data_IF_435166808162
#
_entry.id   IF_435166808162
#
_cell.length_a   1.000
_cell.length_b   1.000
_cell.length_c   1.000
_cell.angle_alpha   90.00
_cell.angle_beta   90.00
_cell.angle_gamma   90.00
#
_symmetry.space_group_name_H-M   'P 1'
#
loop_
_entity.id
_entity.type
_entity.pdbx_description
1 polymer ?
#
# COMPACT_ATOMS: atom_id res chain seq x y z
N UNK A 1 -8.37 -10.35 -10.68
CA UNK A 1 -9.73 -9.69 -10.38
C UNK A 1 -10.76 -9.56 -10.14
N UNK A 2 -11.49 -10.97 -9.62
CA UNK A 2 -12.23 -11.18 -9.07
C UNK A 2 -12.92 -11.16 -7.69
N UNK A 3 -11.29 -11.48 -6.79
CA UNK A 3 -11.26 -10.81 -5.52
C UNK A 3 -11.44 -9.43 -5.27
N UNK A 4 -10.57 -8.82 -6.31
CA UNK A 4 -10.78 -7.25 -5.76
C UNK A 4 -12.11 -6.35 -6.14
N UNK A 5 -12.94 -6.94 -7.19
CA UNK A 5 -14.11 -6.77 -7.29
C UNK A 5 -15.05 -7.01 -6.35
N UNK A 6 -14.69 -8.55 -5.80
CA UNK A 6 -15.78 -8.72 -4.64
C UNK A 6 -15.38 -7.68 -3.21
N UNK A 7 -14.14 -7.81 -3.05
CA UNK A 7 -13.78 -6.38 -1.77
C UNK A 7 -14.24 -4.84 -1.86
N UNK A 8 -15.16 -4.47 -2.98
CA UNK A 8 -15.68 -3.66 -3.55
C UNK A 8 -14.47 -2.58 -4.56
N UNK A 9 -13.78 -3.15 -5.01
CA UNK A 9 -13.21 -2.24 -6.17
C UNK A 9 -13.92 -1.67 -7.70
N UNK A 10 -14.25 -0.45 -7.78
CA UNK A 10 -14.90 0.08 -8.88
C UNK A 10 -13.34 -0.68 -10.15
N UNK A 11 -12.54 -0.45 -10.71
CA UNK A 11 -11.59 -0.50 -11.17
C UNK A 11 -10.78 -2.05 -10.71
N UNK A 12 -10.04 -2.49 -11.49
CA UNK A 12 -8.74 -3.54 -11.58
C UNK A 12 -7.56 -3.16 -12.91
N UNK A 13 -6.38 -2.96 -12.34
CA UNK A 13 -5.46 -2.72 -13.51
C UNK A 13 -4.87 -4.09 -13.39
N UNK A 14 -4.62 -4.17 -14.58
CA UNK A 14 -3.58 -5.38 -15.12
C UNK A 14 -2.10 -4.53 -14.93
N UNK A 15 -1.54 -5.52 -14.25
CA UNK A 15 0.43 -5.01 -14.14
C UNK A 15 1.11 -5.56 -15.56
N UNK A 16 -0.02 -6.79 -16.54
CA UNK A 16 0.89 -7.26 -17.72
C UNK A 16 0.90 -6.13 -18.52
N UNK A 17 -0.14 -5.33 -18.73
CA UNK A 17 -0.48 -4.50 -19.76
C UNK A 17 0.35 -2.91 -19.13
N UNK A 18 0.71 -2.81 -18.46
CA UNK A 18 1.83 -1.81 -18.47
C UNK A 18 1.95 -0.95 -16.35
N UNK A 19 2.15 0.28 -16.87
CA UNK A 19 2.02 0.15 -15.53
C UNK A 19 0.34 1.15 -14.75
N UNK A 20 0.54 1.16 -13.70
CA UNK A 20 -0.71 1.16 -12.94
C UNK A 20 -1.47 2.93 -13.28
N UNK A 21 -0.51 3.17 -13.10
CA UNK A 21 -0.46 4.92 -12.86
C UNK A 21 -0.72 5.86 -14.17
N UNK A 22 -0.64 5.01 -15.39
CA UNK A 22 -0.54 5.27 -16.69
C UNK A 22 -2.15 4.76 -17.29
N UNK A 23 -2.40 3.64 -16.67
CA UNK A 23 -3.64 2.87 -16.67
C UNK A 23 -4.40 3.95 -16.57
N UNK A 24 -4.61 4.31 -15.37
CA UNK A 24 -5.34 5.31 -14.52
C UNK A 24 -5.64 6.83 -15.03
N UNK A 25 -4.46 7.22 -15.45
CA UNK A 25 -3.90 8.67 -15.58
C UNK A 25 -4.70 8.92 -17.00
N UNK A 26 -4.96 7.82 -17.82
CA UNK A 26 -5.89 8.25 -19.05
C UNK A 26 -7.56 8.86 -19.10
N UNK A 27 -7.23 9.32 -20.00
CA UNK A 27 -9.39 9.58 -20.69
C UNK A 27 -9.87 10.25 -20.03
N UNK A 28 -9.45 11.27 -18.72
CA UNK A 28 -9.93 11.88 -17.75
C UNK A 28 -10.57 10.97 -17.19
N UNK A 29 -9.62 9.73 -16.53
CA UNK A 29 -9.98 8.95 -15.56
C UNK A 29 -10.03 9.36 -13.90
N UNK A 30 -10.68 9.20 -12.43
CA UNK A 30 -10.32 9.59 -11.40
C UNK A 30 -9.57 10.06 -11.11
N UNK A 31 -9.41 11.39 -10.18
CA UNK A 31 -7.95 11.41 -9.47
C UNK A 31 -8.87 10.96 -8.20
N UNK A 32 -7.16 10.54 -7.06
CA UNK A 32 -7.60 10.08 -6.03
C UNK A 32 -6.93 11.13 -5.06
N UNK A 33 -8.06 11.31 -3.94
CA UNK A 33 -6.93 11.88 -2.37
C UNK A 33 -6.26 11.19 -1.93
N UNK A 34 -6.15 9.84 -1.84
CA UNK A 34 -5.40 8.87 -1.27
C UNK A 34 -5.24 7.76 -1.90
N UNK A 35 -4.10 7.35 -2.03
CA UNK A 35 -3.23 6.06 -2.59
C UNK A 35 -3.19 5.49 -1.07
N UNK A 36 -3.30 4.02 -1.35
CA UNK A 36 -2.86 3.18 -0.53
C UNK A 36 -1.74 2.18 -0.69
N UNK A 37 -1.00 2.26 -0.56
CA UNK A 37 0.43 1.26 -1.02
C UNK A 37 0.59 0.14 -0.19
N UNK A 38 0.83 -0.89 -0.42
CA UNK A 38 1.21 -2.06 0.14
C UNK A 38 2.13 -2.84 -1.12
N UNK A 39 2.70 -2.19 -2.08
CA UNK A 39 4.14 -2.90 -2.61
C UNK A 39 5.22 -2.43 -1.80
N UNK A 40 5.33 -1.56 -1.94
CA UNK A 40 6.37 -0.48 -1.75
C UNK A 40 7.08 -0.15 -2.80
N UNK A 41 8.44 0.72 -2.93
CA UNK A 41 9.29 1.58 -3.44
C UNK A 41 9.35 2.46 -4.19
N UNK A 42 9.87 2.91 -4.68
CA UNK A 42 9.79 4.44 -5.81
C UNK A 42 8.80 4.18 -6.72
N UNK A 43 9.15 3.14 -7.43
CA UNK A 43 7.96 3.29 -8.32
C UNK A 43 6.80 2.73 -7.57
N UNK A 44 6.28 2.78 -7.10
CA UNK A 44 4.73 2.71 -6.80
C UNK A 44 4.72 4.13 -5.84
N UNK A 45 5.49 5.27 -5.42
CA UNK A 45 5.26 6.56 -5.60
C UNK A 45 5.43 7.31 -6.83
N UNK A 46 6.30 6.86 -7.43
CA UNK A 46 5.82 7.96 -8.57
C UNK A 46 4.94 7.25 -9.82
N UNK A 47 4.23 6.67 -9.53
CA UNK A 47 2.70 6.14 -10.07
C UNK A 47 1.59 6.51 -9.47
N UNK A 48 1.92 6.78 -7.77
CA UNK A 48 1.19 7.32 -7.75
C UNK A 48 0.43 9.29 -7.73
N UNK A 49 2.33 9.80 -8.06
CA UNK A 49 2.01 11.21 -8.31
C UNK A 49 1.56 11.43 -9.98
N UNK A 50 0.71 10.27 -10.13
CA UNK A 50 0.41 10.16 -11.73
C UNK A 50 -1.14 10.25 -11.43
N UNK A 51 -1.73 10.11 -10.77
CA UNK A 51 -3.12 9.90 -10.07
C UNK A 51 -3.33 10.38 -9.08
N UNK A 52 -2.68 11.45 -8.53
CA UNK A 52 -3.55 12.02 -6.69
C UNK A 52 -4.14 13.60 -7.57
N UNK A 53 -5.21 13.46 -7.14
CA UNK A 53 -5.68 14.84 -7.27
C UNK A 53 -5.12 16.01 -7.15
N UNK A 54 -4.27 16.53 -6.07
CA UNK A 54 -4.08 17.52 -5.99
C UNK A 54 -2.78 17.68 -4.59
N UNK A 55 -2.48 19.02 -4.36
CA UNK A 55 -0.78 18.66 -3.54
C UNK A 55 -1.20 18.20 -1.95
N UNK A 56 -2.58 18.46 -1.68
CA UNK A 56 -2.63 17.59 -0.33
C UNK A 56 -3.05 16.71 -0.16
N UNK A 57 -3.04 15.92 -1.59
CA UNK A 57 -3.70 14.20 -1.36
C UNK A 57 -2.51 13.44 -1.02
N UNK A 58 -2.73 12.00 -0.17
CA UNK A 58 -1.77 11.74 0.35
C UNK A 58 -1.72 9.87 -0.05
N UNK A 59 0.19 9.98 -0.42
CA UNK A 59 0.69 8.90 -0.42
C UNK A 59 0.59 7.95 0.93
N UNK A 60 0.00 6.84 0.76
CA UNK A 60 0.17 6.26 2.44
C UNK A 60 0.40 4.66 2.41
N UNK A 61 1.51 4.52 2.58
CA UNK A 61 2.28 3.09 2.70
C UNK A 61 2.82 2.49 3.87
N UNK A 62 2.27 1.08 3.70
CA UNK A 62 2.90 0.01 5.01
C UNK A 62 4.23 -0.53 4.86
N UNK A 63 5.02 -0.36 3.44
CA UNK A 63 5.78 -0.97 2.90
C UNK A 63 7.38 0.20 2.68
N UNK A 64 6.77 1.26 2.47
CA UNK A 64 8.25 2.49 2.48
C UNK A 64 8.53 2.14 1.27
N UNK A 65 9.64 3.09 1.31
CA UNK A 65 10.23 3.65 -0.45
C UNK A 65 10.61 2.14 -0.52
N UNK A 66 11.49 1.03 -0.01
CA UNK A 66 11.77 0.28 -0.69
C UNK A 66 10.77 -0.91 -1.06
N UNK A 67 10.20 -1.70 -2.35
CA UNK A 67 9.88 -2.87 -2.57
C UNK A 67 9.92 -4.25 -1.18
N UNK A 68 9.10 -5.10 -0.57
CA UNK A 68 9.01 -5.92 0.56
C UNK A 68 9.57 -6.09 1.80
N UNK A 69 9.35 -4.62 2.19
CA UNK A 69 9.85 -3.87 3.59
C UNK A 69 9.27 -4.90 4.09
N UNK A 70 9.99 -5.19 5.36
CA UNK A 70 9.67 -6.64 6.06
C UNK A 70 9.87 -7.93 6.18
N UNK A 71 9.90 -8.67 4.39
CA UNK A 71 10.65 -9.87 4.54
C UNK A 71 12.13 -9.98 5.00
N UNK A 72 12.67 -9.19 5.34
CA UNK A 72 14.41 -9.05 6.36
C UNK A 72 13.83 -8.09 7.60
N UNK A 73 15.11 -8.15 8.19
CA UNK A 73 15.70 -7.53 9.56
C UNK A 73 16.63 -5.98 8.52
N UNK A 74 15.67 -4.98 8.94
CA UNK A 74 16.93 -3.73 7.76
C UNK A 74 18.24 -3.54 9.41
N UNK A 75 18.88 -3.20 8.56
CA UNK A 75 20.07 -2.62 9.09
C UNK A 75 19.86 -1.13 9.82
N UNK A 76 20.46 -0.74 11.28
CA UNK A 76 20.55 0.70 11.28
C UNK A 76 20.59 1.54 9.81
N UNK A 77 21.62 1.98 9.18
CA UNK A 77 21.41 2.97 8.47
C UNK A 77 20.30 2.77 7.49
N UNK A 78 20.21 1.17 6.45
CA UNK A 78 18.23 1.39 6.11
C UNK A 78 17.83 1.86 7.05
N UNK A 79 17.37 1.68 7.90
CA UNK A 79 16.30 2.81 9.17
C UNK A 79 15.99 4.13 8.57
N UNK A 80 17.69 4.88 8.66
CA UNK A 80 17.83 5.82 8.55
C UNK A 80 17.36 6.54 7.03
N UNK A 81 17.58 5.73 6.40
CA UNK A 81 17.26 5.57 4.96
C UNK A 81 16.05 6.09 4.51
N UNK A 82 15.18 5.39 5.18
CA UNK A 82 13.82 5.06 5.15
C UNK A 82 12.91 6.32 5.54
N UNK A 83 13.47 6.78 7.16
CA UNK A 83 12.51 7.91 7.63
C UNK A 83 13.34 9.14 7.06
N UNK A 84 14.62 9.23 6.46
CA UNK A 84 15.40 10.21 5.59
C UNK A 84 13.66 10.40 4.25
N UNK A 85 13.95 9.29 3.55
CA UNK A 85 12.77 9.52 2.68
C UNK A 85 11.42 9.88 2.68
N UNK A 86 10.97 9.65 3.98
CA UNK A 86 9.85 10.35 4.16
C UNK A 86 9.68 11.27 4.97
N UNK A 87 10.76 11.87 5.46
CA UNK A 87 10.89 13.54 5.65
C UNK A 87 10.77 14.27 4.75
N UNK A 88 11.98 13.80 3.60
CA UNK A 88 12.12 14.44 2.20
C UNK A 88 10.50 14.54 1.57
N UNK A 89 10.31 13.20 1.59
CA UNK A 89 8.92 13.78 0.89
C UNK A 89 7.78 14.16 1.24
N UNK A 90 7.80 14.43 2.87
CA UNK A 90 6.20 14.47 3.77
C UNK A 90 6.90 15.98 3.85
N UNK A 91 7.80 16.67 4.35
CA UNK A 91 8.21 17.83 4.47
C UNK A 91 8.56 18.85 3.56
N UNK A 92 9.71 18.06 3.24
CA UNK A 92 10.58 19.36 2.36
C UNK A 92 10.28 19.44 0.59
N UNK A 93 9.84 18.31 0.54
CA UNK A 93 9.50 18.30 -1.04
C UNK A 93 7.90 18.95 -1.19
N UNK A 94 6.87 19.13 -0.23
CA UNK A 94 5.91 19.84 -0.30
C UNK A 94 5.58 21.38 0.03
N UNK A 95 7.19 22.06 0.16
CA UNK A 95 7.34 23.19 -0.08
C UNK A 95 7.77 23.95 -1.38
N UNK A 96 8.37 22.67 -2.17
CA UNK A 96 9.03 23.14 -3.38
C UNK A 96 7.77 23.24 -4.73
N UNK A 97 7.56 24.44 -5.34
CA UNK A 97 6.90 24.32 -7.01
C UNK A 97 6.89 22.66 -7.64
N UNK A 98 5.87 22.03 -8.13
CA UNK A 98 5.66 20.80 -8.32
C UNK A 98 4.32 19.84 -7.60
N UNK A 99 4.58 19.00 -8.32
CA UNK A 99 3.43 17.76 -7.50
C UNK A 99 4.07 17.30 -6.45
N UNK A 100 4.06 17.20 -5.25
CA UNK A 100 4.53 16.56 -4.21
C UNK A 100 2.98 16.01 -3.12
N UNK A 101 2.53 14.92 -3.02
CA UNK A 101 1.49 14.72 -2.01
C UNK A 101 2.40 14.38 -0.70
N UNK A 102 1.94 14.35 -0.04
CA UNK A 102 2.38 14.22 1.56
C UNK A 102 2.39 12.46 1.77
N UNK A 103 3.62 12.44 1.80
CA UNK A 103 4.29 11.05 2.39
C UNK A 103 3.61 10.75 3.37
N UNK A 104 3.01 9.19 3.61
CA UNK A 104 2.42 8.37 5.57
C UNK A 104 3.13 7.10 5.07
N UNK A 105 4.18 7.10 5.83
CA UNK A 105 4.39 5.81 5.95
C UNK A 105 3.43 5.85 7.30
N UNK A 106 2.76 4.37 7.71
CA UNK A 106 1.95 3.61 8.35
C UNK A 106 2.59 2.75 9.19
N UNK A 107 2.53 2.52 10.42
CA UNK A 107 3.15 0.81 11.08
C UNK A 107 1.46 1.05 12.07
N UNK A 108 1.28 -0.33 11.91
CA UNK A 108 0.24 -0.54 13.03
C UNK A 108 0.24 0.10 13.97
N UNK A 109 0.21 1.06 14.87
CA UNK A 109 0.46 1.41 15.99
C UNK A 109 -0.68 0.84 17.12
N UNK A 110 -1.48 0.71 16.45
CA UNK A 110 -2.79 0.59 17.72
C UNK A 110 -4.04 -0.39 17.01
N UNK A 111 -3.71 -2.27 17.42
CA UNK A 111 -3.75 -2.96 16.89
C UNK A 111 -5.07 -3.26 18.60
N UNK A 112 -5.66 -2.30 19.00
CA UNK A 112 -6.56 -2.62 20.03
C UNK A 112 -7.75 -3.08 19.60
N UNK A 113 -8.39 -3.83 20.41
CA UNK A 113 -9.82 -4.69 20.42
C UNK A 113 -10.72 -3.95 19.80
N UNK A 114 -10.90 -2.89 20.38
CA UNK A 114 -11.73 -1.23 20.03
C UNK A 114 -11.30 -1.26 18.67
N UNK A 115 -10.25 -0.74 17.91
CA UNK A 115 -10.18 -0.71 16.52
C UNK A 115 -10.83 -1.84 15.77
N UNK A 116 -10.04 -3.07 15.96
CA UNK A 116 -10.54 -4.79 15.73
C UNK A 116 -11.87 -4.47 15.24
N UNK A 117 -12.40 -4.42 16.42
CA UNK A 117 -14.16 -4.33 16.60
C UNK A 117 -14.66 -3.27 16.16
N UNK A 118 -14.37 -2.09 15.64
CA UNK A 118 -14.78 -0.70 14.91
C UNK A 118 -14.74 -1.58 13.19
N UNK A 119 -13.67 -2.45 13.06
CA UNK A 119 -13.71 -2.58 11.34
C UNK A 119 -14.45 -4.13 11.16
N UNK A 120 -14.61 -4.86 12.19
CA UNK A 120 -15.33 -6.07 12.00
C UNK A 120 -17.09 -5.34 12.25
N UNK A 121 -17.19 -4.86 12.70
CA UNK A 121 -18.63 -4.11 13.20
C UNK A 121 -19.29 -3.23 11.76
N UNK A 122 -18.15 -2.72 11.19
CA UNK A 122 -18.03 -1.98 10.05
C UNK A 122 -18.48 -3.32 8.89
N UNK A 123 -18.51 -4.57 8.63
CA UNK A 123 -18.53 -5.61 7.54
C UNK A 123 -17.48 -5.87 7.31
N UNK A 124 -16.53 -5.12 7.74
CA UNK A 124 -15.31 -5.92 6.43
C UNK A 124 -14.59 -6.76 7.38
N UNK A 125 -14.30 -7.65 6.19
CA UNK A 125 -14.00 -9.04 6.53
C UNK A 125 -12.72 -9.46 5.64
N UNK A 126 -11.89 -10.27 6.48
CA UNK A 126 -10.65 -10.88 5.67
C UNK A 126 -10.84 -11.82 4.48
N UNK A 127 -10.21 -11.65 3.37
CA UNK A 127 -10.78 -12.53 2.66
C UNK A 127 -9.87 -14.22 2.77
N UNK A 128 -10.57 -15.03 3.56
CA UNK A 128 -9.87 -16.36 3.59
C UNK A 128 -9.98 -17.20 2.19
N UNK A 129 -8.78 -17.88 1.72
CA UNK A 129 -8.99 -18.21 0.50
C UNK A 129 -8.87 -19.87 0.70
N UNK A 130 -8.92 -20.08 2.02
CA UNK A 130 -8.28 -21.62 2.48
C UNK A 130 -8.38 -21.79 3.95
N UNK A 131 -8.72 -22.68 4.76
CA UNK A 131 -8.75 -23.25 5.80
C UNK A 131 -7.99 -23.84 5.78
N UNK A 132 -6.54 -23.93 6.86
CA UNK A 132 -6.06 -25.77 7.26
C UNK A 132 -6.04 -25.94 8.35
N UNK A 133 -5.88 -27.43 8.33
CA UNK A 133 -5.58 -27.76 9.64
C UNK A 133 -4.15 -27.87 10.26
N UNK A 134 -4.17 -27.53 11.82
CA UNK A 134 -3.28 -26.98 12.71
C UNK A 134 -2.62 -28.56 12.54
N UNK A 135 -1.89 -29.28 11.53
CA UNK A 135 -1.35 -30.56 11.62
C UNK A 135 -0.27 -30.60 10.85
N UNK A 136 0.85 -30.97 10.91
CA UNK A 136 2.23 -30.60 10.66
C UNK A 136 2.35 -31.01 8.86
N UNK A 137 1.77 -31.73 8.60
CA UNK A 137 1.48 -32.12 6.97
C UNK A 137 0.37 -31.28 6.12
N UNK A 138 -0.32 -30.74 6.60
CA UNK A 138 -0.86 -29.63 5.92
C UNK A 138 -0.35 -28.46 6.36
N UNK A 139 0.26 -27.84 6.95
CA UNK A 139 0.38 -26.66 7.36
C UNK A 139 2.38 -26.86 6.90
N UNK A 140 2.64 -27.53 6.67
CA UNK A 140 3.96 -27.59 5.65
C UNK A 140 3.66 -27.39 3.95
N UNK A 141 2.71 -28.19 3.75
CA UNK A 141 2.30 -27.82 2.28
C UNK A 141 1.75 -26.42 1.93
N UNK A 142 0.72 -25.69 3.17
CA UNK A 142 0.32 -24.50 3.11
C UNK A 142 1.90 -23.75 2.97
N UNK A 143 2.69 -23.92 3.55
CA UNK A 143 4.21 -22.95 3.61
C UNK A 143 4.92 -22.75 2.69
N UNK A 144 4.69 -24.03 1.42
CA UNK A 144 5.20 -24.22 0.32
C UNK A 144 4.12 -23.31 -0.75
N UNK A 145 3.11 -22.60 -0.69
CA UNK A 145 2.42 -21.96 -1.62
C UNK A 145 2.43 -20.26 -1.34
N UNK A 146 3.50 -19.94 -0.27
CA UNK A 146 3.47 -18.16 0.23
C UNK A 146 5.15 -18.17 -0.36
#
# INVERSE_FOLDING_TARGET
EQLARKCGCDAVCDYTKGSWGDQLSTGGAPKFDRVFDLLGGKESYEEALKVLAHKSARFVTATGPEQWLGSRMLTTGEVFGLLGSVLWHSAVCNFLPGKHPTYSFVTPTDLTKESIQAVVSAGVRPAIDREVRFEEGPLREAFKLV
#
